data_IF_347169576363
#
_entry.id   IF_347169576363
#
_cell.length_a   1.000
_cell.length_b   1.000
_cell.length_c   1.000
_cell.angle_alpha   90.00
_cell.angle_beta   90.00
_cell.angle_gamma   90.00
#
_symmetry.space_group_name_H-M   'P 1'
#
loop_
_entity.id
_entity.type
_entity.pdbx_description
1 polymer ?
#
# COMPACT_ATOMS: atom_id res chain seq x y z
N UNK A 1 12.85 13.71 30.17
CA UNK A 1 11.91 13.56 30.60
C UNK A 1 11.41 13.07 29.11
N UNK A 2 11.38 11.79 28.94
CA UNK A 2 10.79 10.92 27.98
C UNK A 2 9.36 11.28 27.38
N UNK A 3 9.56 11.99 25.82
CA UNK A 3 8.11 12.43 25.47
C UNK A 3 7.39 10.95 25.27
N UNK A 4 6.28 11.10 25.97
CA UNK A 4 5.61 9.56 25.16
C UNK A 4 5.13 9.52 23.88
N UNK A 5 5.91 8.38 23.56
CA UNK A 5 6.17 7.96 22.02
C UNK A 5 4.02 7.70 21.76
N UNK A 6 4.39 8.82 20.54
CA UNK A 6 3.59 9.18 19.78
C UNK A 6 2.80 7.64 19.18
N UNK A 7 1.46 7.35 19.66
CA UNK A 7 1.18 6.36 18.92
C UNK A 7 1.48 5.86 17.62
N UNK A 8 1.99 4.76 16.92
CA UNK A 8 3.03 4.62 15.59
C UNK A 8 1.39 5.50 14.23
N UNK A 9 1.92 5.97 13.89
CA UNK A 9 0.99 6.20 12.48
C UNK A 9 0.46 5.47 11.64
N UNK A 10 -0.58 5.50 11.40
CA UNK A 10 -1.47 4.11 11.16
C UNK A 10 -0.55 3.59 9.56
N UNK A 11 -0.10 4.02 8.87
CA UNK A 11 0.63 3.80 7.64
C UNK A 11 1.88 2.64 8.29
N UNK A 12 2.68 2.68 9.33
CA UNK A 12 3.76 2.32 9.70
C UNK A 12 3.33 0.85 10.56
N UNK A 13 2.14 1.16 11.09
CA UNK A 13 1.39 -0.23 11.32
C UNK A 13 0.10 -0.84 10.52
N UNK A 14 -0.11 -0.80 9.54
CA UNK A 14 -0.53 -1.53 8.71
C UNK A 14 0.61 -2.01 7.73
N UNK A 15 1.61 -1.71 7.18
CA UNK A 15 2.84 -1.76 6.76
C UNK A 15 3.46 -3.02 7.64
N UNK A 16 3.60 -3.02 8.72
CA UNK A 16 4.27 -4.29 9.89
C UNK A 16 3.00 -5.67 9.87
N UNK A 17 1.57 -5.34 9.81
CA UNK A 17 1.12 -6.48 9.88
C UNK A 17 0.80 -6.87 8.14
N UNK A 18 0.75 -6.02 7.43
CA UNK A 18 1.15 -6.83 6.22
C UNK A 18 2.70 -7.57 6.02
N UNK A 19 3.56 -7.26 6.31
CA UNK A 19 4.68 -7.82 6.46
C UNK A 19 4.50 -9.15 7.06
N UNK A 20 4.18 -8.82 8.27
CA UNK A 20 3.73 -10.33 9.34
C UNK A 20 2.91 -11.23 8.71
N UNK A 21 1.87 -10.97 7.85
CA UNK A 21 0.58 -11.91 7.29
C UNK A 21 1.73 -12.38 5.50
N UNK A 22 2.50 -11.58 5.07
CA UNK A 22 3.35 -12.51 3.89
C UNK A 22 4.07 -13.42 4.23
N UNK A 23 4.70 -12.83 5.50
CA UNK A 23 5.96 -13.94 6.15
C UNK A 23 5.33 -15.43 6.87
N UNK A 24 3.75 -15.26 7.29
CA UNK A 24 3.18 -15.84 7.76
C UNK A 24 2.86 -16.97 6.75
N UNK A 25 2.22 -16.61 6.02
CA UNK A 25 1.70 -17.16 4.30
C UNK A 25 2.38 -17.61 3.52
N UNK A 26 4.41 -17.34 3.88
CA UNK A 26 5.22 -17.49 2.74
C UNK A 26 5.44 -16.23 1.70
N UNK A 27 6.44 -15.99 1.49
CA UNK A 27 7.05 -14.40 1.05
C UNK A 27 6.55 -15.10 -0.34
N UNK A 28 7.39 -15.99 -1.07
CA UNK A 28 6.80 -16.77 -2.10
C UNK A 28 5.48 -16.56 -2.78
N UNK A 29 4.63 -16.98 -1.72
CA UNK A 29 2.96 -17.39 -2.43
C UNK A 29 2.66 -15.93 -2.49
N UNK A 30 2.99 -14.82 -2.19
CA UNK A 30 2.43 -13.87 -1.98
C UNK A 30 2.75 -12.01 -3.01
N UNK A 31 2.03 -12.01 -3.46
CA UNK A 31 2.39 -10.56 -3.99
C UNK A 31 1.47 -9.63 -3.36
N UNK A 32 2.24 -8.02 -3.02
CA UNK A 32 1.73 -7.06 -2.69
C UNK A 32 1.41 -6.10 -3.66
N UNK A 33 0.09 -5.41 -4.20
CA UNK A 33 -0.12 -4.15 -4.93
C UNK A 33 -0.82 -3.29 -4.51
N UNK A 34 -0.30 -1.96 -4.76
CA UNK A 34 -0.77 -0.91 -4.01
C UNK A 34 -1.01 0.10 -4.86
N UNK A 35 -2.33 0.57 -4.92
CA UNK A 35 -2.37 2.24 -5.66
C UNK A 35 -2.63 3.11 -4.78
N UNK A 36 -1.88 4.31 -4.95
CA UNK A 36 -1.69 5.57 -4.38
C UNK A 36 -2.35 6.22 -4.91
N UNK A 37 -3.29 7.21 -4.49
CA UNK A 37 -4.20 8.36 -5.21
C UNK A 37 -3.63 10.02 -4.97
N UNK A 38 -4.61 10.34 -4.06
CA UNK A 38 -3.88 12.10 -4.00
C UNK A 38 -3.79 12.45 -2.46
N UNK A 39 -2.95 11.14 -2.09
CA UNK A 39 -1.69 12.16 -0.94
C UNK A 39 -0.97 12.80 -0.96
N UNK A 40 -1.37 14.12 -0.11
CA UNK A 40 -0.17 15.07 -0.21
C UNK A 40 0.69 15.05 1.15
N UNK A 41 0.85 13.95 2.13
CA UNK A 41 1.41 14.03 3.20
C UNK A 41 2.91 13.64 3.13
N UNK A 42 2.97 12.89 1.78
CA UNK A 42 4.50 11.98 1.68
C UNK A 42 4.40 10.74 2.29
N UNK A 43 2.83 10.24 1.76
CA UNK A 43 2.26 8.61 1.78
C UNK A 43 2.94 8.06 0.38
N UNK A 44 2.78 8.34 -0.71
CA UNK A 44 3.52 7.78 -1.72
C UNK A 44 4.77 7.88 -2.30
N UNK A 45 5.95 8.50 -1.43
CA UNK A 45 7.15 8.62 -1.40
C UNK A 45 7.56 7.10 -0.66
N UNK A 46 6.70 7.52 0.95
CA UNK A 46 7.08 6.04 1.70
C UNK A 46 6.61 4.65 1.31
N UNK A 47 5.39 4.34 0.35
CA UNK A 47 5.00 3.55 -0.05
C UNK A 47 6.24 3.00 -1.39
N UNK A 48 6.35 3.60 -1.93
CA UNK A 48 8.24 3.20 -3.26
C UNK A 48 9.05 2.81 -2.71
N UNK A 49 8.79 3.89 -1.24
CA UNK A 49 10.28 3.34 -0.87
C UNK A 49 10.31 1.78 -0.28
N UNK A 50 9.33 1.02 -0.08
CA UNK A 50 9.19 -0.07 0.66
C UNK A 50 9.88 -1.43 -0.96
N UNK A 51 9.74 -0.77 -1.87
CA UNK A 51 9.96 -1.70 -2.72
C UNK A 51 11.25 -2.87 -2.74
N UNK A 52 12.82 -2.16 -2.25
CA UNK A 52 13.84 -2.75 -2.13
C UNK A 52 13.80 -3.72 -1.13
N UNK A 53 12.79 -3.93 0.13
CA UNK A 53 12.76 -4.36 1.28
C UNK A 53 12.05 -5.64 0.84
N UNK A 54 10.72 -5.31 0.10
CA UNK A 54 10.15 -6.10 -0.34
C UNK A 54 10.49 -7.40 -1.48
N UNK A 55 11.25 -6.99 -2.39
CA UNK A 55 11.79 -7.59 -3.23
C UNK A 55 12.95 -8.80 -2.66
N UNK A 56 14.10 -7.96 -2.10
CA UNK A 56 14.81 -8.61 -0.62
C UNK A 56 13.87 -9.87 0.24
N UNK A 57 12.85 -9.67 0.45
CA UNK A 57 11.84 -10.72 1.29
C UNK A 57 11.53 -11.55 0.16
N UNK A 58 11.61 -11.62 -0.93
CA UNK A 58 10.97 -12.38 -2.06
C UNK A 58 9.18 -12.25 -2.15
N UNK A 59 9.02 -11.29 -2.45
CA UNK A 59 7.57 -10.59 -2.58
C UNK A 59 8.04 -9.85 -3.50
N UNK A 60 6.61 -10.00 -4.98
CA UNK A 60 6.25 -9.23 -5.85
C UNK A 60 5.51 -8.26 -5.33
N UNK A 61 6.16 -6.78 -5.80
CA UNK A 61 5.57 -5.53 -5.36
C UNK A 61 5.17 -4.57 -6.74
N UNK A 62 3.88 -4.47 -6.83
CA UNK A 62 3.17 -3.63 -7.67
C UNK A 62 2.95 -2.34 -7.35
N UNK A 63 3.36 -1.32 -7.52
CA UNK A 63 2.90 0.20 -7.08
C UNK A 63 2.89 0.96 -8.02
N UNK A 64 2.19 1.96 -7.95
CA UNK A 64 1.28 2.83 -8.99
C UNK A 64 0.75 4.11 -8.53
N UNK A 65 0.48 5.13 -9.14
CA UNK A 65 -0.27 5.92 -8.85
C UNK A 65 -1.07 6.69 -9.42
N UNK A 66 -2.35 7.13 -9.18
CA UNK A 66 -3.60 7.53 -9.87
C UNK A 66 -3.69 9.10 -9.78
N UNK A 67 -4.46 9.83 -10.90
CA UNK A 67 -4.90 11.16 -10.77
C UNK A 67 -6.47 11.01 -9.53
N UNK A 68 -6.77 9.64 -10.18
CA UNK A 68 -8.35 9.44 -8.97
C UNK A 68 -8.28 10.31 -7.88
N UNK A 69 -9.49 11.25 -7.46
CA UNK A 69 -9.86 10.91 -6.51
C UNK A 69 -11.36 11.16 -5.76
N UNK A 70 -11.32 10.53 -4.83
CA UNK A 70 -12.98 10.00 -4.27
C UNK A 70 -13.44 11.31 -3.92
N UNK A 71 -12.55 12.13 -3.52
CA UNK A 71 -13.42 13.59 -2.83
C UNK A 71 -14.27 13.85 -3.84
N UNK A 72 -14.49 14.09 -4.86
CA UNK A 72 -14.85 14.60 -6.04
C UNK A 72 -15.74 13.87 -6.83
N UNK A 73 -16.73 14.24 -7.14
CA UNK A 73 -17.63 13.31 -8.12
C UNK A 73 -18.50 12.29 -7.38
N UNK A 74 -18.61 11.22 -8.33
CA UNK A 74 -19.39 9.98 -8.06
C UNK A 74 -18.34 9.16 -7.18
N UNK A 75 -18.26 9.01 -5.79
CA UNK A 75 -17.12 8.26 -4.81
C UNK A 75 -17.10 7.14 -4.91
N UNK A 76 -18.18 6.18 -5.38
CA UNK A 76 -18.61 5.18 -5.70
C UNK A 76 -17.91 4.62 -6.60
N UNK A 77 -18.58 5.17 -7.90
CA UNK A 77 -17.53 4.62 -9.02
C UNK A 77 -15.80 5.05 -9.04
N UNK A 78 -15.53 6.07 -8.64
CA UNK A 78 -13.95 6.19 -8.27
C UNK A 78 -12.93 5.04 -7.38
N UNK A 79 -14.28 4.82 -6.02
CA UNK A 79 -13.30 3.93 -5.10
C UNK A 79 -12.99 2.30 -5.99
N UNK A 80 -14.83 2.32 -6.62
CA UNK A 80 -14.49 1.18 -7.49
C UNK A 80 -13.38 0.70 -8.28
N UNK A 81 -13.11 2.12 -9.38
CA UNK A 81 -11.93 2.46 -10.09
C UNK A 81 -10.88 1.78 -9.63
N UNK A 82 -10.34 2.62 -8.11
CA UNK A 82 -8.78 2.11 -7.86
C UNK A 82 -9.40 0.96 -7.02
N UNK A 83 -9.97 0.51 -6.84
CA UNK A 83 -10.24 -1.00 -6.42
C UNK A 83 -9.76 -2.01 -7.54
N UNK A 84 -10.51 -2.09 -8.63
CA UNK A 84 -9.96 -2.38 -9.94
C UNK A 84 -8.60 -2.50 -10.07
N UNK A 85 -7.75 -0.99 -10.06
CA UNK A 85 -6.52 -0.70 -10.41
C UNK A 85 -5.40 -1.70 -9.61
N UNK A 86 -5.96 -1.77 -8.13
CA UNK A 86 -5.26 -2.58 -7.41
C UNK A 86 -5.11 -4.09 -7.94
N UNK A 87 -6.36 -4.17 -8.38
CA UNK A 87 -6.82 -5.89 -8.32
C UNK A 87 -6.15 -6.31 -9.97
N UNK A 88 -5.27 -5.42 -10.56
CA UNK A 88 -5.21 -5.60 -11.77
C UNK A 88 -4.31 -6.16 -12.18
N UNK A 89 -3.21 -7.01 -11.67
CA UNK A 89 -2.17 -7.74 -11.22
C UNK A 89 -2.70 -9.62 -11.08
N UNK A 90 -4.11 -9.46 -10.37
CA UNK A 90 -4.71 -10.56 -10.43
C UNK A 90 -4.79 -11.23 -12.00
N UNK A 91 -4.98 -10.35 -13.03
CA UNK A 91 -6.04 -10.76 -14.25
C UNK A 91 -4.92 -11.14 -15.47
N UNK A 92 -3.73 -10.87 -15.23
CA UNK A 92 -2.43 -10.82 -15.93
C UNK A 92 -1.47 -11.95 -15.82
#
# INVERSE_FOLDING_TARGET
MRRPSAAPGLLPRLINSLVETIRFLGPSRCALSIVEGNSVDGTGEVLASLRPALEALGVTYHFSTTPIDPTHGDRIVALAHLRNLALAPLLN
#
